data_IF_501508543918
#
_entry.id   IF_501508543918
#
_cell.length_a   1.000
_cell.length_b   1.000
_cell.length_c   1.000
_cell.angle_alpha   90.00
_cell.angle_beta   90.00
_cell.angle_gamma   90.00
#
_symmetry.space_group_name_H-M   'P 1'
#
loop_
_entity.id
_entity.type
_entity.pdbx_description
1 polymer ?
#
# COMPACT_ATOMS: atom_id res chain seq x y z
N UNK A 1 -1.74 -10.02 17.87
CA UNK A 1 -0.43 -9.58 17.67
C UNK A 1 0.08 -9.24 16.28
N UNK A 2 0.22 -8.65 15.18
CA UNK A 2 0.67 -8.78 13.59
C UNK A 2 1.66 -7.88 13.61
N UNK A 3 3.51 -8.41 13.95
CA UNK A 3 4.51 -7.62 12.51
C UNK A 3 5.28 -6.14 13.18
N UNK A 4 5.40 -6.20 14.88
CA UNK A 4 6.08 -4.84 15.14
C UNK A 4 7.86 -4.94 14.32
N UNK A 5 8.49 -6.44 14.30
CA UNK A 5 9.61 -6.13 13.76
C UNK A 5 9.76 -6.12 12.13
N UNK A 6 8.75 -6.05 11.15
CA UNK A 6 8.78 -6.21 9.67
C UNK A 6 8.65 -4.58 9.30
N UNK A 7 7.92 -3.72 9.79
CA UNK A 7 7.68 -2.40 9.67
C UNK A 7 8.87 -1.35 10.30
N UNK A 8 9.55 -1.60 11.34
CA UNK A 8 10.11 -0.67 12.08
C UNK A 8 11.87 -0.82 11.61
N UNK A 9 12.31 -2.44 11.52
CA UNK A 9 13.59 -2.47 10.43
C UNK A 9 13.81 -1.39 9.22
N UNK A 10 12.99 -1.12 8.27
CA UNK A 10 13.57 -0.45 7.25
C UNK A 10 12.64 1.09 7.39
N UNK A 11 12.32 1.35 8.48
CA UNK A 11 11.67 2.60 9.27
C UNK A 11 12.76 3.34 9.40
N UNK A 12 13.37 2.41 10.67
CA UNK A 12 14.48 2.98 11.33
C UNK A 12 15.92 3.27 10.08
N UNK A 13 16.47 2.01 9.27
CA UNK A 13 17.51 1.90 8.51
C UNK A 13 16.96 2.89 7.02
N UNK A 14 15.87 3.75 6.98
CA UNK A 14 15.93 4.60 6.08
C UNK A 14 15.57 5.76 6.39
N UNK A 15 15.53 6.00 7.91
CA UNK A 15 15.33 7.01 8.70
C UNK A 15 13.95 8.00 8.39
N UNK A 16 13.30 6.90 8.20
CA UNK A 16 11.71 7.28 7.99
C UNK A 16 11.01 7.68 9.14
N UNK A 17 9.59 8.14 8.76
CA UNK A 17 8.88 8.78 9.70
C UNK A 17 7.83 7.76 9.94
N UNK A 18 7.20 7.02 10.95
CA UNK A 18 5.99 5.89 11.13
C UNK A 18 4.18 7.04 11.42
N UNK A 19 3.97 6.93 10.58
CA UNK A 19 2.68 7.39 10.51
C UNK A 19 1.86 6.89 10.22
N UNK A 20 0.70 7.26 11.14
CA UNK A 20 -0.55 5.78 11.40
C UNK A 20 -1.68 6.73 11.62
N UNK A 21 -3.19 6.31 10.86
CA UNK A 21 -4.13 6.95 10.76
C UNK A 21 -5.69 5.94 11.17
N UNK A 22 -6.74 6.72 12.33
CA UNK A 22 -7.48 5.86 12.14
C UNK A 22 -8.36 5.15 11.30
N UNK A 23 -8.30 4.29 10.71
CA UNK A 23 -9.52 3.82 9.55
C UNK A 23 -11.24 4.19 9.65
N UNK A 24 -11.49 4.10 10.82
CA UNK A 24 -12.70 4.44 11.12
C UNK A 24 -13.13 6.32 11.45
N UNK A 25 -12.21 6.75 11.49
CA UNK A 25 -12.26 8.10 11.12
C UNK A 25 -11.79 8.76 9.74
N UNK A 26 -10.72 8.09 8.92
CA UNK A 26 -10.98 8.26 7.57
C UNK A 26 -12.07 8.19 6.84
N UNK A 27 -12.58 7.72 6.93
CA UNK A 27 -14.43 7.45 6.19
C UNK A 27 -14.81 8.35 6.36
N UNK A 28 -15.44 8.61 5.20
CA UNK A 28 -15.93 9.90 4.94
C UNK A 28 -15.12 10.96 5.15
N UNK A 29 -13.86 11.08 5.52
CA UNK A 29 -12.67 12.39 5.18
C UNK A 29 -13.02 12.70 3.73
N UNK A 30 -13.34 14.13 3.69
CA UNK A 30 -13.11 14.77 1.99
C UNK A 30 -11.57 14.53 1.71
N UNK A 31 -11.56 14.07 0.16
CA UNK A 31 -10.93 13.66 -0.54
C UNK A 31 -9.08 15.12 0.13
N UNK A 32 -9.58 16.41 -0.15
CA UNK A 32 -8.81 17.50 -0.36
C UNK A 32 -8.16 17.36 1.14
N UNK A 33 -8.64 16.61 2.29
CA UNK A 33 -8.21 16.35 3.93
C UNK A 33 -7.76 14.91 4.33
N UNK A 34 -8.08 14.49 2.88
CA UNK A 34 -7.36 12.86 3.78
C UNK A 34 -5.75 12.86 3.45
N UNK A 35 -5.26 12.73 4.38
CA UNK A 35 -3.55 13.01 4.98
C UNK A 35 -3.28 11.59 4.11
N UNK A 36 -4.26 10.21 3.20
CA UNK A 36 -3.94 9.49 2.45
C UNK A 36 -3.76 9.74 0.80
N UNK A 37 -4.54 10.95 1.25
CA UNK A 37 -4.76 11.12 -0.78
C UNK A 37 -3.31 10.86 -1.49
N UNK A 38 -2.20 11.53 -1.61
CA UNK A 38 -0.57 11.31 -2.50
C UNK A 38 -1.14 9.72 -2.86
N UNK A 39 -0.77 8.79 -1.44
CA UNK A 39 -0.36 7.60 -1.69
C UNK A 39 -1.74 6.61 -2.58
N UNK A 40 -3.12 6.90 -2.16
CA UNK A 40 -4.35 6.64 -3.12
C UNK A 40 -4.33 7.30 -4.23
N UNK A 41 -3.48 8.48 -4.92
CA UNK A 41 -3.29 8.97 -6.16
C UNK A 41 -2.22 7.64 -6.92
N UNK A 42 -1.07 7.69 -5.97
CA UNK A 42 -0.54 6.62 -7.00
C UNK A 42 -0.67 5.15 -6.53
N UNK A 43 -1.80 4.74 -5.74
CA UNK A 43 -2.28 3.74 -5.71
C UNK A 43 -2.82 3.28 -7.24
N UNK A 44 -3.48 4.76 -7.89
CA UNK A 44 -4.82 4.58 -8.74
C UNK A 44 -4.15 4.70 -9.83
N UNK A 45 -2.57 5.27 -9.81
CA UNK A 45 -1.94 5.66 -11.34
C UNK A 45 -1.30 3.88 -11.77
N UNK A 46 -0.41 3.11 -10.98
CA UNK A 46 -0.20 2.20 -10.63
C UNK A 46 -1.39 1.28 -11.38
N UNK A 47 -2.39 1.10 -10.42
CA UNK A 47 -3.56 0.37 -10.85
C UNK A 47 -4.13 0.68 -12.59
N UNK A 48 -3.81 1.73 -13.15
CA UNK A 48 -4.15 2.23 -13.77
C UNK A 48 -2.96 1.26 -15.33
N UNK A 49 -1.64 1.82 -14.80
CA UNK A 49 -0.21 1.69 -15.64
C UNK A 49 -0.74 -0.34 -15.75
N UNK A 50 -1.05 -0.75 -14.42
CA UNK A 50 -0.92 -2.49 -14.92
C UNK A 50 -2.77 -2.93 -15.78
N UNK A 51 -3.19 -2.25 -15.87
CA UNK A 51 -4.65 -3.00 -16.59
C UNK A 51 -4.34 -2.44 -18.26
N UNK A 52 -3.45 -1.39 -17.97
CA UNK A 52 -2.88 -1.06 -19.82
C UNK A 52 -2.20 -2.06 -20.18
N UNK A 53 -1.30 -3.02 -19.06
CA UNK A 53 -0.25 -3.54 -19.75
C UNK A 53 0.09 -4.96 -19.10
N UNK A 54 -1.29 -6.00 -19.96
CA UNK A 54 -1.68 -6.87 -19.21
C UNK A 54 -0.65 -8.45 -19.26
N UNK A 55 0.52 -7.92 -20.15
CA UNK A 55 1.66 -8.79 -19.64
C UNK A 55 2.49 -8.37 -18.66
N UNK A 56 2.63 -7.52 -17.66
CA UNK A 56 3.30 -6.76 -16.62
C UNK A 56 2.75 -7.41 -15.46
N UNK A 57 3.34 -8.94 -15.23
CA UNK A 57 2.73 -9.57 -14.38
C UNK A 57 3.12 -8.61 -12.37
N UNK A 58 2.08 -8.84 -11.67
CA UNK A 58 2.04 -8.34 -10.58
C UNK A 58 2.78 -9.17 -9.53
N UNK A 59 2.80 -10.31 -9.62
CA UNK A 59 4.17 -10.93 -8.74
C UNK A 59 5.26 -10.71 -9.05
N UNK A 60 4.89 -9.94 -10.07
CA UNK A 60 7.02 -10.06 -10.20
C UNK A 60 7.10 -8.27 -9.56
N UNK A 61 6.03 -6.90 -8.47
CA UNK A 61 6.39 -6.48 -7.77
C UNK A 61 6.26 -6.69 -6.61
N UNK A 62 7.31 -7.67 -6.07
CA UNK A 62 7.52 -8.12 -4.86
C UNK A 62 8.28 -6.79 -4.25
N UNK A 63 7.39 -6.70 -3.00
CA UNK A 63 7.78 -5.49 -2.00
C UNK A 63 6.61 -5.00 -1.26
N UNK A 64 5.15 -4.65 -2.33
CA UNK A 64 4.33 -4.48 -1.32
C UNK A 64 4.13 -5.76 -0.96
N UNK A 65 3.40 -6.11 0.23
CA UNK A 65 3.19 -7.75 0.93
C UNK A 65 1.73 -7.82 0.72
N UNK A 66 1.14 -7.80 -0.38
CA UNK A 66 0.38 -9.09 -0.72
C UNK A 66 0.44 -9.82 -1.28
N UNK A 67 0.76 -10.78 -0.40
CA UNK A 67 1.16 -12.70 -0.78
C UNK A 67 -0.39 -12.91 -1.64
N UNK A 68 -0.47 -13.24 -2.72
CA UNK A 68 -1.64 -13.36 -3.18
C UNK A 68 -1.80 -14.74 -2.94
N UNK A 69 -2.86 -14.80 -1.67
CA UNK A 69 -3.44 -16.16 -1.90
C UNK A 69 -4.19 -16.71 -2.94
N UNK A 70 -3.04 -17.88 -3.40
CA UNK A 70 -3.54 -18.37 -4.88
C UNK A 70 -4.71 -19.70 -3.42
N UNK A 71 -5.56 -19.34 -4.35
CA UNK A 71 -6.44 -20.52 -4.39
C UNK A 71 -5.92 -21.82 -5.66
N UNK A 72 -5.48 -22.82 -4.77
CA UNK A 72 -5.85 -24.09 -5.14
C UNK A 72 -7.22 -24.67 -5.85
N UNK A 73 -7.44 -24.52 -6.78
CA UNK A 73 -8.60 -25.65 -7.24
C UNK A 73 -8.57 -25.35 -9.04
#
# INVERSE_FOLDING_TARGET
>A
RHGAGRHTAPVNNLSLKSQHYNAKLLKGVPDGQNPLGPVNRMRYFMQCFLRAHPGSNRDDMRGCGYESARGQA
#
